data_IF_467909257974
#
_entry.id   IF_467909257974
#
_cell.length_a   1.000
_cell.length_b   1.000
_cell.length_c   1.000
_cell.angle_alpha   90.00
_cell.angle_beta   90.00
_cell.angle_gamma   90.00
#
_symmetry.space_group_name_H-M   'P 1'
#
loop_
_entity.id
_entity.type
_entity.pdbx_description
1 polymer ?
#
# COMPACT_ATOMS: atom_id res chain seq x y z
N UNK A 1 -16.69 -4.01 32.02
CA UNK A 1 -17.64 -2.86 31.82
C UNK A 1 -18.61 -2.82 32.73
N UNK A 2 -19.08 -3.90 33.92
CA UNK A 2 -19.74 -3.23 35.01
C UNK A 2 -19.14 -1.86 36.03
N UNK A 3 -17.52 -2.10 36.04
CA UNK A 3 -16.85 -0.90 36.75
C UNK A 3 -17.44 0.45 35.87
N UNK A 4 -16.89 0.18 34.71
CA UNK A 4 -17.05 1.37 33.83
C UNK A 4 -18.76 2.33 34.08
N UNK A 5 -19.53 1.45 33.94
CA UNK A 5 -20.91 1.73 34.27
C UNK A 5 -20.98 2.22 35.63
N UNK A 6 -20.20 1.67 36.74
CA UNK A 6 -20.14 1.91 38.04
C UNK A 6 -19.81 3.48 37.71
N UNK A 7 -18.72 3.78 37.84
CA UNK A 7 -18.24 5.07 37.71
C UNK A 7 -18.52 6.15 36.75
N UNK A 8 -19.58 5.80 35.47
CA UNK A 8 -20.68 6.70 34.42
C UNK A 8 -21.77 6.82 35.37
N UNK A 9 -22.17 6.14 36.18
CA UNK A 9 -23.10 6.32 36.98
C UNK A 9 -22.78 7.26 38.35
N UNK A 10 -21.80 6.95 38.84
CA UNK A 10 -21.01 8.16 39.70
C UNK A 10 -20.71 9.88 39.16
N UNK A 11 -20.37 10.19 37.94
CA UNK A 11 -20.13 10.91 37.56
C UNK A 11 -21.27 11.89 36.88
N UNK A 12 -22.55 11.18 36.58
CA UNK A 12 -23.59 11.61 35.84
C UNK A 12 -25.05 11.13 36.58
N UNK A 13 -24.98 12.44 37.67
CA UNK A 13 -26.24 12.23 38.15
C UNK A 13 -27.79 12.40 37.64
N UNK A 14 -27.81 13.06 36.54
CA UNK A 14 -28.79 12.94 35.76
C UNK A 14 -29.25 12.31 35.05
N UNK A 15 -28.18 11.20 35.31
CA UNK A 15 -28.54 9.53 33.50
C UNK A 15 -28.79 8.59 34.95
N UNK A 16 -29.70 7.81 34.49
CA UNK A 16 -30.20 6.44 34.85
C UNK A 16 -29.11 5.27 34.53
N UNK A 17 -28.49 4.36 35.49
CA UNK A 17 -28.56 3.53 34.43
C UNK A 17 -28.89 1.96 34.70
N UNK A 18 -29.43 1.62 34.28
CA UNK A 18 -30.29 0.05 34.19
C UNK A 18 -29.45 -1.21 33.43
N UNK A 19 -29.26 -2.13 34.49
CA UNK A 19 -28.69 -3.52 33.77
C UNK A 19 -29.57 -4.64 34.18
N UNK A 20 -30.32 -5.39 32.82
CA UNK A 20 -30.80 -6.23 32.94
C UNK A 20 -29.67 -7.38 32.05
N UNK A 21 -30.06 -8.62 32.83
CA UNK A 21 -29.70 -9.65 32.49
C UNK A 21 -30.71 -10.50 31.23
N UNK A 22 -29.89 -10.02 29.93
CA UNK A 22 -30.63 -10.46 28.63
C UNK A 22 -31.61 -11.72 28.58
N UNK A 23 -30.77 -13.09 29.06
CA UNK A 23 -31.45 -14.44 29.44
C UNK A 23 -32.82 -14.28 30.74
N UNK A 24 -32.93 -13.36 31.20
CA UNK A 24 -34.14 -13.11 32.16
C UNK A 24 -34.74 -12.29 31.88
N UNK A 25 -35.04 -11.71 30.78
CA UNK A 25 -36.01 -10.91 30.13
C UNK A 25 -35.93 -11.11 28.67
N UNK A 26 -36.33 -12.38 27.81
CA UNK A 26 -36.41 -12.93 26.55
C UNK A 26 -37.16 -11.96 25.51
N UNK A 27 -38.27 -11.47 26.19
CA UNK A 27 -39.30 -10.34 25.20
C UNK A 27 -38.51 -8.92 25.35
N UNK A 28 -37.40 -8.58 25.81
CA UNK A 28 -37.01 -7.39 26.14
C UNK A 28 -35.85 -7.64 24.71
N UNK A 29 -35.28 -8.31 24.94
CA UNK A 29 -33.93 -9.20 24.08
C UNK A 29 -34.32 -8.83 22.95
N UNK A 30 -35.58 -9.43 23.03
CA UNK A 30 -36.60 -9.86 21.02
C UNK A 30 -37.09 -8.64 20.54
N UNK A 31 -37.33 -7.38 21.45
CA UNK A 31 -37.97 -6.25 21.07
C UNK A 31 -36.82 -5.50 20.41
N UNK A 32 -36.06 -5.45 21.23
CA UNK A 32 -34.55 -4.48 20.90
C UNK A 32 -33.83 -4.96 19.76
N UNK A 33 -33.93 -6.22 19.19
CA UNK A 33 -33.03 -7.12 18.53
C UNK A 33 -31.71 -7.36 19.19
N UNK A 34 -31.29 -8.10 20.77
CA UNK A 34 -30.03 -8.01 21.28
C UNK A 34 -29.32 -9.71 21.13
N UNK A 35 -28.59 -9.28 20.33
CA UNK A 35 -28.01 -10.61 19.30
C UNK A 35 -26.25 -11.09 20.04
N UNK A 36 -26.09 -9.92 20.64
CA UNK A 36 -24.70 -10.05 21.43
C UNK A 36 -24.75 -9.58 23.10
N UNK A 37 -23.64 -9.67 24.05
CA UNK A 37 -23.79 -8.86 25.59
C UNK A 37 -22.39 -8.57 25.40
N UNK A 38 -22.19 -7.63 25.80
CA UNK A 38 -22.87 -6.82 26.39
C UNK A 38 -23.95 -5.77 25.84
N UNK A 39 -24.33 -5.49 25.45
CA UNK A 39 -25.30 -4.43 23.99
C UNK A 39 -25.97 -3.37 25.64
N UNK A 40 -25.54 -1.82 25.02
CA UNK A 40 -26.29 -0.56 25.53
C UNK A 40 -27.13 -0.07 25.14
N UNK A 41 -28.38 0.17 25.56
CA UNK A 41 -28.92 0.80 25.16
C UNK A 41 -29.55 2.41 25.30
N UNK A 42 -29.72 3.45 24.84
CA UNK A 42 -29.94 4.93 25.74
C UNK A 42 -31.28 5.35 25.46
N UNK A 43 -32.17 5.71 26.06
CA UNK A 43 -33.48 6.25 26.23
C UNK A 43 -33.46 7.54 27.11
N UNK A 44 -34.53 8.47 25.95
CA UNK A 44 -34.71 9.99 26.47
C UNK A 44 -36.66 10.41 26.40
N UNK A 45 -36.99 10.22 27.66
CA UNK A 45 -38.37 10.46 27.73
C UNK A 45 -38.84 9.55 27.02
N UNK A 46 -38.40 8.10 26.95
CA UNK A 46 -38.87 6.92 26.94
C UNK A 46 -39.22 6.27 25.47
N UNK A 47 -37.96 7.45 24.58
CA UNK A 47 -37.74 6.92 23.34
C UNK A 47 -36.31 6.30 23.02
N UNK A 48 -36.30 5.02 22.59
CA UNK A 48 -34.71 4.93 22.61
C UNK A 48 -34.19 5.73 21.46
N UNK A 49 -32.96 6.39 21.98
CA UNK A 49 -31.98 7.35 20.86
C UNK A 49 -30.83 7.05 20.87
N UNK A 50 -30.32 5.96 20.99
CA UNK A 50 -28.96 5.24 20.78
C UNK A 50 -28.60 3.99 21.10
N UNK A 51 -27.52 3.12 20.72
CA UNK A 51 -27.51 1.85 20.85
C UNK A 51 -25.75 1.64 20.63
N UNK A 52 -25.00 0.91 21.39
CA UNK A 52 -23.64 0.49 21.43
C UNK A 52 -23.51 -1.17 21.63
N UNK A 53 -22.91 -1.72 20.84
CA UNK A 53 -22.90 -3.54 20.85
C UNK A 53 -21.38 -3.71 21.03
N UNK A 54 -21.45 -4.47 22.21
CA UNK A 54 -20.09 -5.58 22.56
C UNK A 54 -19.39 -4.69 23.17
N UNK A 55 -18.31 -4.69 24.05
CA UNK A 55 -17.66 -3.92 25.53
C UNK A 55 -16.73 -3.00 24.65
N UNK A 56 -17.48 -1.79 24.27
CA UNK A 56 -16.26 -0.82 24.44
C UNK A 56 -16.47 0.61 24.99
N UNK A 57 -15.56 0.51 26.05
CA UNK A 57 -15.90 1.34 27.42
C UNK A 57 -15.64 3.19 26.99
N UNK A 58 -14.63 3.34 26.03
CA UNK A 58 -14.69 4.93 25.81
C UNK A 58 -15.19 5.77 24.74
N UNK A 59 -16.37 4.52 23.74
CA UNK A 59 -17.55 5.13 23.05
C UNK A 59 -18.54 4.52 23.82
N UNK A 60 -18.64 3.83 24.55
CA UNK A 60 -19.56 4.19 25.74
C UNK A 60 -19.67 5.61 26.63
N UNK A 61 -18.74 5.76 27.15
CA UNK A 61 -18.17 7.51 28.21
C UNK A 61 -18.87 8.44 27.06
N UNK A 62 -18.13 8.26 26.05
CA UNK A 62 -18.55 9.38 24.86
C UNK A 62 -20.04 9.27 24.48
N UNK A 63 -21.10 8.10 24.67
CA UNK A 63 -22.08 8.08 24.21
C UNK A 63 -23.33 8.76 25.33
N UNK A 64 -22.62 8.49 26.54
CA UNK A 64 -23.62 9.02 27.33
C UNK A 64 -23.07 10.31 27.93
N UNK A 65 -22.02 10.94 27.74
CA UNK A 65 -21.43 12.20 27.79
C UNK A 65 -22.27 13.00 27.09
N UNK A 66 -22.49 12.79 25.94
CA UNK A 66 -23.13 13.57 24.95
C UNK A 66 -25.03 13.40 24.78
N UNK A 67 -25.55 12.47 25.41
CA UNK A 67 -26.65 12.53 25.93
C UNK A 67 -27.18 13.77 27.11
N UNK A 68 -26.11 13.25 28.03
CA UNK A 68 -26.01 13.66 29.51
C UNK A 68 -26.10 15.25 29.36
N UNK A 69 -25.63 15.78 28.22
CA UNK A 69 -25.53 17.53 28.46
C UNK A 69 -26.05 18.10 27.65
N UNK A 70 -27.47 17.82 27.35
CA UNK A 70 -29.05 18.16 26.98
C UNK A 70 -29.44 18.95 25.77
N UNK A 71 -28.65 18.79 24.78
CA UNK A 71 -28.22 18.70 23.80
C UNK A 71 -29.53 17.95 22.80
N UNK A 72 -30.73 18.62 22.53
CA UNK A 72 -31.31 18.41 21.15
C UNK A 72 -31.18 18.24 20.02
N UNK A 73 -31.39 17.13 18.75
CA UNK A 73 -30.97 17.71 17.96
C UNK A 73 -31.71 18.92 16.91
N UNK A 74 -30.91 19.91 16.64
CA UNK A 74 -31.37 20.68 15.66
C UNK A 74 -31.57 19.87 14.76
N UNK A 75 -32.89 20.52 13.93
CA UNK A 75 -33.18 19.71 12.74
C UNK A 75 -32.39 20.43 11.55
N UNK A 76 -31.06 19.50 11.43
CA UNK A 76 -29.91 20.21 10.47
C UNK A 76 -29.98 19.20 9.32
N UNK A 77 -30.65 18.75 8.47
CA UNK A 77 -30.53 18.03 7.11
C UNK A 77 -28.70 18.10 6.76
N UNK A 78 -28.42 17.39 7.84
CA UNK A 78 -26.97 17.47 7.29
C UNK A 78 -26.38 15.93 7.57
N UNK A 79 -27.31 14.82 7.30
CA UNK A 79 -26.81 13.86 7.14
C UNK A 79 -26.40 13.63 5.74
N UNK A 80 -25.34 13.86 5.41
CA UNK A 80 -24.60 13.07 3.71
C UNK A 80 -23.28 13.63 3.57
N UNK A 81 -22.91 15.06 3.89
CA UNK A 81 -21.45 15.56 3.38
C UNK A 81 -20.37 14.80 4.57
N UNK A 82 -20.27 14.63 5.97
CA UNK A 82 -19.26 14.38 6.40
C UNK A 82 -18.59 12.89 6.56
N UNK A 83 -19.79 11.67 5.98
CA UNK A 83 -19.81 10.47 6.12
C UNK A 83 -19.82 9.98 4.58
N UNK A 84 -20.07 10.32 3.64
CA UNK A 84 -19.95 10.15 2.62
C UNK A 84 -18.51 10.78 1.89
N UNK A 85 -17.87 11.71 2.54
CA UNK A 85 -16.55 12.23 2.80
C UNK A 85 -15.52 11.43 3.23
N UNK A 86 -15.85 11.27 4.63
CA UNK A 86 -15.38 10.04 5.08
C UNK A 86 -15.13 8.88 4.05
N UNK A 87 -16.17 8.10 3.40
CA UNK A 87 -16.16 7.20 2.49
C UNK A 87 -15.49 7.35 0.75
N UNK A 88 -15.97 8.44 0.87
CA UNK A 88 -14.75 8.86 -1.19
C UNK A 88 -13.48 9.02 -0.40
N UNK A 89 -12.81 9.57 0.76
CA UNK A 89 -11.26 9.41 1.57
C UNK A 89 -10.75 7.88 1.31
N UNK A 90 -11.66 7.32 2.44
CA UNK A 90 -11.27 6.07 2.61
C UNK A 90 -11.14 4.93 0.91
N UNK A 91 -12.32 5.50 0.22
CA UNK A 91 -12.04 4.29 -1.40
C UNK A 91 -10.27 5.42 -2.15
N UNK A 92 -10.30 6.54 -1.17
CA UNK A 92 -9.10 7.11 -2.31
C UNK A 92 -7.98 6.32 -1.90
N UNK A 93 -7.42 6.30 -0.08
CA UNK A 93 -7.21 5.43 0.60
C UNK A 93 -6.69 3.57 0.19
N UNK A 94 -7.54 3.21 -0.39
CA UNK A 94 -7.92 1.72 -0.57
C UNK A 94 -7.37 1.37 -2.12
N UNK A 95 -7.66 2.79 -3.02
CA UNK A 95 -7.71 2.82 -4.49
C UNK A 95 -6.27 3.20 -4.67
N UNK A 96 -5.18 3.83 -3.49
CA UNK A 96 -3.62 4.71 -3.54
C UNK A 96 -3.19 4.11 -4.34
N UNK A 97 -3.16 2.40 -4.42
CA UNK A 97 -1.73 1.64 -5.07
C UNK A 97 -2.95 0.31 -5.56
N UNK A 98 -2.43 -0.68 -7.00
CA UNK A 98 -3.20 -1.53 -6.66
C UNK A 98 -3.36 -3.07 -5.35
N UNK A 99 -2.13 -2.95 -4.75
CA UNK A 99 -2.58 -3.54 -3.45
C UNK A 99 -1.73 -2.51 -2.11
N UNK A 100 -2.92 -2.18 -1.69
CA UNK A 100 -2.92 -1.51 -0.20
C UNK A 100 -3.32 -2.35 1.21
N UNK A 101 -1.82 -1.90 2.27
CA UNK A 101 -2.08 -2.79 2.93
C UNK A 101 -2.17 -1.32 4.28
N UNK A 102 -3.33 -2.13 5.33
CA UNK A 102 -3.42 -1.15 6.21
C UNK A 102 -2.99 -1.80 7.63
N UNK A 103 -2.15 -1.43 8.20
CA UNK A 103 -0.92 -2.25 8.95
C UNK A 103 -0.91 -1.14 10.78
N UNK A 104 -0.56 -1.98 11.49
CA UNK A 104 0.28 -0.49 12.58
C UNK A 104 1.51 -0.56 12.80
N UNK A 105 2.03 0.68 12.26
CA UNK A 105 3.42 0.83 12.05
C UNK A 105 3.51 1.08 10.59
N UNK A 106 5.10 0.59 10.22
CA UNK A 106 5.59 0.89 8.56
C UNK A 106 6.12 -0.65 8.12
N UNK A 107 5.79 -0.97 7.32
CA UNK A 107 7.07 -2.60 6.82
C UNK A 107 8.55 -1.77 7.30
N UNK A 108 8.61 -1.04 7.30
CA UNK A 108 10.57 -0.94 8.01
C UNK A 108 10.53 -1.09 9.43
N UNK A 109 9.02 -0.46 10.43
CA UNK A 109 8.60 -0.58 11.39
C UNK A 109 7.28 -0.75 12.08
N UNK A 110 7.12 -1.98 11.60
CA UNK A 110 5.37 -3.03 11.91
C UNK A 110 5.36 -2.68 13.88
N UNK A 111 4.53 -2.30 14.04
CA UNK A 111 4.35 -2.20 15.84
C UNK A 111 3.43 -3.13 16.78
N UNK A 112 3.27 -4.27 15.85
CA UNK A 112 2.55 -5.05 15.88
C UNK A 112 3.01 -6.23 15.52
N UNK A 113 3.05 -7.86 16.16
CA UNK A 113 3.13 -9.02 15.48
C UNK A 113 2.65 -9.54 14.05
N UNK A 114 1.35 -9.45 14.06
CA UNK A 114 0.41 -9.50 13.17
C UNK A 114 0.86 -8.82 11.69
N UNK A 115 1.13 -7.35 12.17
CA UNK A 115 1.25 -6.41 11.17
C UNK A 115 2.80 -6.62 10.55
N UNK A 116 3.99 -7.71 11.61
CA UNK A 116 5.08 -7.88 10.75
C UNK A 116 4.96 -9.17 10.08
N UNK A 117 4.22 -10.21 10.44
CA UNK A 117 4.10 -11.30 9.76
C UNK A 117 3.39 -11.00 8.49
N UNK A 118 2.94 -10.24 8.42
CA UNK A 118 2.24 -9.94 7.23
C UNK A 118 3.23 -9.14 6.09
N UNK A 119 3.82 -8.44 6.69
CA UNK A 119 5.32 -8.03 5.68
C UNK A 119 5.80 -8.90 5.63
N UNK A 120 6.11 -9.60 6.02
CA UNK A 120 7.21 -11.19 6.22
C UNK A 120 6.73 -11.72 5.06
N UNK A 121 5.45 -12.34 5.24
CA UNK A 121 4.74 -12.75 3.77
C UNK A 121 4.42 -12.17 2.69
N UNK A 122 4.35 -11.20 2.70
CA UNK A 122 4.14 -9.96 1.39
C UNK A 122 5.64 -10.10 0.70
N UNK A 123 6.27 -10.12 1.59
CA UNK A 123 7.66 -9.28 0.95
C UNK A 123 8.48 -11.25 0.31
N UNK A 124 8.48 -12.06 1.65
CA UNK A 124 8.79 -13.34 0.89
C UNK A 124 8.31 -13.85 -0.38
N UNK A 125 6.94 -13.50 -0.94
CA UNK A 125 6.19 -13.87 -2.21
C UNK A 125 6.77 -12.78 -2.93
N UNK A 126 7.50 -11.58 -2.74
CA UNK A 126 7.83 -10.68 -3.74
C UNK A 126 6.55 -10.18 -4.22
N UNK A 127 5.87 -9.23 -3.45
CA UNK A 127 4.23 -8.83 -3.56
C UNK A 127 4.52 -7.32 -3.59
N UNK A 128 4.08 -6.62 -4.55
CA UNK A 128 4.38 -5.05 -4.54
C UNK A 128 3.34 -4.47 -3.80
N UNK A 129 2.83 -3.81 -2.56
CA UNK A 129 2.39 -3.05 -2.24
C UNK A 129 3.04 -1.63 -1.19
N UNK A 130 2.05 -0.87 -0.94
CA UNK A 130 1.82 0.58 -0.45
C UNK A 130 1.00 0.29 0.80
N UNK A 131 1.34 0.69 1.72
CA UNK A 131 0.98 0.49 3.20
C UNK A 131 0.41 2.41 3.39
N UNK A 132 -0.36 1.88 4.59
CA UNK A 132 -0.94 3.02 5.33
C UNK A 132 -1.10 2.73 6.73
N UNK A 133 -0.48 3.61 8.15
CA UNK A 133 -0.14 3.67 9.09
C UNK A 133 -1.87 3.46 10.00
N UNK A 134 -2.79 2.90 10.33
CA UNK A 134 -3.69 3.26 10.53
C UNK A 134 -3.67 3.73 12.41
N UNK A 135 -2.00 4.50 12.86
CA UNK A 135 -2.16 4.80 14.14
C UNK A 135 -1.76 6.67 13.87
N UNK A 136 -1.62 6.58 12.62
CA UNK A 136 -1.20 7.92 12.32
C UNK A 136 -2.69 8.83 11.96
N UNK A 137 -3.82 8.08 12.07
CA UNK A 137 -5.42 8.64 11.97
C UNK A 137 -6.62 7.46 12.15
N UNK A 138 -6.78 8.25 13.64
CA UNK A 138 -7.66 7.40 14.38
C UNK A 138 -9.15 7.35 13.09
N UNK A 139 -9.44 8.48 12.79
CA UNK A 139 -10.96 8.26 11.75
C UNK A 139 -10.81 7.59 10.78
N UNK A 140 -9.13 7.08 9.54
CA UNK A 140 -9.30 5.97 8.72
C UNK A 140 -9.33 4.55 9.45
N UNK A 141 -8.87 4.66 10.68
CA UNK A 141 -8.92 3.40 11.39
C UNK A 141 -10.02 2.94 11.47
N UNK A 142 -11.13 3.97 12.79
CA UNK A 142 -12.30 3.20 12.85
C UNK A 142 -12.91 3.21 11.77
N UNK A 143 -13.11 4.22 10.90
CA UNK A 143 -13.92 4.10 9.53
C UNK A 143 -13.79 2.71 8.43
N UNK A 144 -12.72 2.42 8.59
CA UNK A 144 -11.92 1.32 7.31
C UNK A 144 -12.43 0.14 8.02
N UNK A 145 -12.62 -0.04 9.22
CA UNK A 145 -13.52 -0.91 9.87
C UNK A 145 -14.93 -1.38 9.49
N UNK A 146 -15.40 -0.26 9.56
CA UNK A 146 -17.01 -0.11 9.57
C UNK A 146 -17.65 -0.61 8.00
N UNK A 147 -16.75 0.26 7.25
CA UNK A 147 -16.58 0.68 5.74
C UNK A 147 -16.44 -0.99 5.41
N UNK A 148 -15.67 -1.86 5.70
CA UNK A 148 -14.94 -3.16 5.25
C UNK A 148 -15.50 -3.97 5.76
N UNK A 149 -16.72 -3.81 7.11
CA UNK A 149 -16.92 -4.81 7.99
C UNK A 149 -16.25 -6.04 8.86
N UNK A 150 -14.84 -5.39 8.81
CA UNK A 150 -13.90 -6.23 9.26
C UNK A 150 -13.25 -5.74 10.42
N UNK A 151 -13.25 -6.17 11.26
CA UNK A 151 -13.03 -5.92 12.92
C UNK A 151 -11.64 -5.66 12.79
N UNK A 152 -10.00 -6.15 12.38
CA UNK A 152 -9.10 -6.29 12.32
C UNK A 152 -7.89 -5.68 11.59
N UNK A 153 -6.93 -5.21 12.22
CA UNK A 153 -5.53 -5.08 11.16
C UNK A 153 -4.74 -6.00 11.66
N UNK A 154 -3.73 -6.33 10.55
CA UNK A 154 -3.85 -5.61 9.43
C UNK A 154 -4.67 -6.04 7.96
N UNK A 155 -5.03 -5.17 7.14
CA UNK A 155 -6.09 -5.44 6.54
C UNK A 155 -5.32 -5.40 5.29
N UNK A 156 -5.54 -6.34 4.17
CA UNK A 156 -4.94 -5.73 2.50
C UNK A 156 -6.63 -5.94 1.59
N UNK A 157 -6.03 -5.07 0.95
CA UNK A 157 -6.75 -4.69 -0.59
C UNK A 157 -6.05 -4.89 -1.71
N UNK A 158 -6.69 -5.75 -2.78
CA UNK A 158 -6.07 -5.33 -4.19
C UNK A 158 -6.85 -4.92 -4.68
N UNK A 159 -6.94 -4.27 -5.75
CA UNK A 159 -7.73 -3.41 -7.05
C UNK A 159 -9.03 -2.92 -6.38
N UNK A 160 -8.72 -2.62 -5.58
CA UNK A 160 -10.06 -2.03 -4.32
C UNK A 160 -10.76 -2.04 -3.66
N UNK A 161 -10.21 -4.30 -3.76
CA UNK A 161 -11.21 -5.05 -2.77
C UNK A 161 -10.43 -5.76 -1.82
N UNK A 162 -11.36 -5.78 -0.61
CA UNK A 162 -10.73 -6.25 0.60
C UNK A 162 -10.31 -7.78 0.50
N UNK A 163 -8.96 -8.33 0.38
CA UNK A 163 -8.38 -9.83 0.54
C UNK A 163 -9.10 -10.41 1.40
N UNK A 164 -8.58 -9.75 3.26
CA UNK A 164 -8.99 -10.17 4.05
C UNK A 164 -7.66 -9.53 5.19
N UNK A 165 -8.04 -10.11 6.41
CA UNK A 165 -6.64 -10.23 7.64
C UNK A 165 -5.59 -11.30 7.62
N UNK A 166 -4.70 -10.92 8.60
CA UNK A 166 -3.10 -12.47 7.97
C UNK A 166 -3.59 -13.60 8.00
N UNK A 167 -4.58 -13.83 8.97
CA UNK A 167 -5.21 -15.47 9.06
C UNK A 167 -5.67 -15.94 7.42
N UNK A 168 -6.23 -14.92 6.79
CA UNK A 168 -6.76 -15.25 5.16
C UNK A 168 -5.86 -15.20 4.42
N UNK A 169 -4.42 -14.29 4.60
CA UNK A 169 -3.41 -14.76 3.38
C UNK A 169 -2.61 -15.80 4.15
N UNK A 170 -2.35 -16.21 5.12
CA UNK A 170 -1.70 -17.71 5.56
C UNK A 170 -2.65 -18.34 4.98
N UNK A 171 -3.67 -18.54 4.75
CA UNK A 171 -4.53 -19.38 4.10
C UNK A 171 -4.63 -19.62 2.55
N UNK A 172 -4.58 -18.17 2.04
CA UNK A 172 -3.96 -18.05 0.56
C UNK A 172 -2.36 -18.56 -0.08
N UNK A 173 -1.73 -18.14 1.22
CA UNK A 173 -0.06 -18.41 0.83
C UNK A 173 -0.09 -20.32 0.91
N UNK A 174 -1.06 -20.65 1.80
CA UNK A 174 -0.56 -22.24 2.13
C UNK A 174 -1.10 -22.82 0.42
N UNK A 175 -2.37 -22.12 0.05
CA UNK A 175 -2.91 -22.85 -1.11
C UNK A 175 -2.32 -22.28 -2.63
N UNK A 176 -1.60 -21.56 -2.30
CA UNK A 176 -0.84 -21.35 -3.19
C UNK A 176 -1.24 -19.83 -4.40
N UNK A 177 -3.00 -19.42 -4.03
CA UNK A 177 -3.65 -18.40 -4.39
C UNK A 177 -2.74 -17.05 -4.43
N UNK A 178 -2.42 -17.13 -3.42
CA UNK A 178 -1.72 -15.35 -2.80
C UNK A 178 -1.04 -14.67 -4.16
N UNK A 179 -0.32 -15.41 -4.61
CA UNK A 179 0.88 -14.99 -5.70
C UNK A 179 -0.20 -14.66 -7.18
N UNK A 180 -1.48 -14.95 -7.24
CA UNK A 180 -2.17 -14.92 -8.44
C UNK A 180 -2.89 -13.11 -8.38
N UNK A 181 -3.57 -13.83 -6.76
CA UNK A 181 -4.36 -12.56 -6.82
C UNK A 181 -3.82 -10.96 -6.63
N UNK A 182 -2.61 -10.99 -6.13
CA UNK A 182 -1.71 -10.11 -5.78
C UNK A 182 -0.50 -9.96 -6.65
N UNK A 183 -0.52 -8.36 -7.15
CA UNK A 183 0.63 -7.89 -8.17
C UNK A 183 2.09 -8.32 -7.77
N UNK A 184 2.85 -9.01 -8.30
CA UNK A 184 4.43 -9.22 -7.75
C UNK A 184 4.84 -7.59 -8.03
N UNK A 185 6.35 -7.46 -7.07
CA UNK A 185 6.84 -6.47 -7.47
C UNK A 185 7.49 -7.06 -9.02
N UNK A 186 7.73 -5.32 -9.39
CA UNK A 186 8.74 -6.09 -10.94
C UNK A 186 9.79 -6.30 -10.52
N UNK A 187 10.22 -7.73 -10.78
CA UNK A 187 12.24 -7.78 -10.74
C UNK A 187 12.76 -6.62 -11.35
N UNK A 188 14.05 -6.22 -10.65
CA UNK A 188 14.71 -5.39 -11.40
C UNK A 188 15.19 -6.27 -12.00
N UNK A 189 15.46 -7.16 -12.58
CA UNK A 189 16.01 -8.32 -13.77
C UNK A 189 14.98 -7.58 -15.32
N UNK A 190 13.54 -7.69 -14.69
CA UNK A 190 12.45 -7.34 -15.90
C UNK A 190 12.80 -6.18 -16.16
N UNK A 191 12.73 -5.43 -15.44
CA UNK A 191 12.52 -3.34 -15.36
C UNK A 191 14.46 -3.44 -16.57
N UNK A 192 15.23 -4.23 -15.99
CA UNK A 192 16.33 -3.90 -17.34
C UNK A 192 16.31 -4.14 -18.04
N UNK A 193 16.01 -5.42 -18.09
CA UNK A 193 15.91 -6.14 -19.58
C UNK A 193 14.74 -4.87 -20.92
N UNK A 194 13.67 -4.70 -20.17
CA UNK A 194 12.73 -3.81 -20.88
C UNK A 194 13.16 -2.43 -21.24
N UNK A 195 14.34 -1.77 -20.18
CA UNK A 195 15.64 -0.84 -20.28
C UNK A 195 16.91 -1.34 -21.97
N UNK A 196 16.79 -2.32 -21.69
CA UNK A 196 17.75 -2.61 -22.79
C UNK A 196 17.16 -2.84 -24.36
N UNK A 197 16.15 -3.29 -24.26
CA UNK A 197 15.38 -3.72 -25.39
C UNK A 197 14.29 -2.57 -25.93
N UNK A 198 14.44 -1.16 -25.09
CA UNK A 198 13.60 -0.12 -25.31
C UNK A 198 14.09 0.59 -26.48
N UNK A 199 15.24 0.17 -27.71
CA UNK A 199 15.82 0.56 -28.24
C UNK A 199 17.03 -0.58 -29.22
N UNK A 200 16.64 -0.88 -30.55
CA UNK A 200 17.50 -1.94 -30.98
C UNK A 200 18.96 -1.68 -30.96
N UNK A 201 19.48 -0.49 -30.22
CA UNK A 201 20.90 0.20 -29.82
C UNK A 201 20.86 0.71 -28.89
N UNK A 202 21.00 0.56 -27.20
CA UNK A 202 20.68 1.62 -26.13
C UNK A 202 22.36 1.86 -25.57
N UNK A 203 22.04 2.87 -25.45
CA UNK A 203 23.79 3.26 -24.42
C UNK A 203 23.39 3.27 -23.32
N UNK A 204 23.70 2.61 -22.02
CA UNK A 204 23.71 2.98 -20.99
C UNK A 204 25.00 3.96 -20.46
N UNK A 205 24.55 5.48 -20.15
CA UNK A 205 25.63 6.04 -20.48
C UNK A 205 25.47 7.87 -19.03
N UNK A 206 26.55 8.02 -18.22
CA UNK A 206 26.75 9.31 -17.32
C UNK A 206 26.24 10.41 -18.11
N UNK A 207 24.86 10.48 -17.79
CA UNK A 207 25.13 12.10 -18.81
C UNK A 207 23.69 11.60 -19.71
N UNK A 208 23.29 12.55 -20.91
CA UNK A 208 22.66 12.40 -22.17
C UNK A 208 23.15 12.79 -23.51
N UNK A 209 22.34 12.57 -24.77
CA UNK A 209 23.11 13.02 -25.76
C UNK A 209 23.63 14.52 -25.80
N UNK A 210 22.65 15.10 -25.28
CA UNK A 210 23.10 16.74 -24.84
C UNK A 210 23.98 16.98 -24.51
N UNK A 211 23.57 16.57 -23.04
CA UNK A 211 24.50 17.08 -21.91
C UNK A 211 25.20 15.57 -21.51
N UNK A 212 26.51 15.31 -22.05
CA UNK A 212 27.58 14.00 -21.01
C UNK A 212 28.51 14.81 -20.07
N UNK A 213 27.98 13.99 -19.50
CA UNK A 213 28.83 14.58 -17.69
C UNK A 213 30.18 13.73 -17.32
N UNK A 214 30.39 12.68 -18.59
CA UNK A 214 32.22 11.93 -18.66
C UNK A 214 32.62 11.81 -19.81
N UNK A 215 34.20 11.74 -19.79
CA UNK A 215 34.56 12.15 -21.08
C UNK A 215 34.78 11.14 -21.75
N UNK A 216 34.43 9.43 -21.24
CA UNK A 216 34.34 8.52 -21.97
C UNK A 216 32.88 7.89 -22.43
N UNK A 217 31.75 8.89 -21.67
CA UNK A 217 30.56 9.03 -22.29
C UNK A 217 30.62 9.66 -23.62
N UNK A 218 31.39 11.06 -23.49
CA UNK A 218 31.47 11.74 -25.04
C UNK A 218 32.05 11.57 -26.01
N UNK A 219 33.41 10.49 -25.68
CA UNK A 219 34.07 10.04 -26.92
C UNK A 219 33.27 8.86 -27.28
N UNK A 220 32.77 7.89 -26.79
CA UNK A 220 31.53 7.06 -27.26
C UNK A 220 30.12 7.85 -28.24
N UNK A 221 30.18 8.53 -27.64
CA UNK A 221 28.86 9.20 -28.46
C UNK A 221 29.44 9.94 -29.72
N UNK A 222 30.70 10.11 -29.84
CA UNK A 222 31.08 10.89 -31.00
C UNK A 222 31.06 9.52 -31.95
N UNK A 223 31.66 8.20 -31.61
CA UNK A 223 32.13 7.01 -32.10
C UNK A 223 30.04 6.99 -32.88
N UNK A 224 29.64 6.68 -32.18
CA UNK A 224 27.76 6.37 -32.45
C UNK A 224 27.60 7.49 -33.19
N UNK A 225 27.52 8.63 -33.40
CA UNK A 225 27.00 9.99 -33.88
C UNK A 225 27.69 9.45 -35.31
N UNK A 226 28.89 9.28 -35.20
CA UNK A 226 30.10 8.95 -36.74
C UNK A 226 29.07 7.84 -37.32
N UNK A 227 28.87 6.88 -36.80
CA UNK A 227 28.28 5.47 -37.56
C UNK A 227 26.43 5.77 -38.45
N UNK A 228 26.17 6.80 -37.96
CA UNK A 228 24.94 7.26 -38.52
C UNK A 228 23.75 6.07 -38.29
N UNK A 229 24.01 5.34 -37.36
CA UNK A 229 22.78 4.65 -37.35
C UNK A 229 21.93 5.12 -35.43
N UNK A 230 20.11 4.84 -35.57
CA UNK A 230 19.48 5.33 -35.05
C UNK A 230 19.88 4.64 -33.65
N UNK A 231 20.23 5.11 -32.26
CA UNK A 231 20.67 4.80 -30.97
C UNK A 231 19.93 5.36 -29.37
N UNK A 232 19.77 5.08 -28.57
CA UNK A 232 19.22 5.66 -27.75
C UNK A 232 19.46 5.21 -26.45
N UNK A 233 19.33 6.71 -25.59
CA UNK A 233 20.22 6.40 -24.27
C UNK A 233 19.60 6.51 -22.91
N UNK A 234 20.86 6.04 -21.60
CA UNK A 234 20.00 6.06 -20.79
C UNK A 234 20.77 6.64 -19.53
N UNK A 235 20.43 7.77 -19.17
CA UNK A 235 21.39 8.35 -18.05
C UNK A 235 21.47 7.30 -16.76
N UNK A 236 22.45 6.84 -16.51
CA UNK A 236 22.39 5.92 -15.13
C UNK A 236 22.49 6.69 -13.88
N UNK A 237 22.99 8.19 -13.89
CA UNK A 237 23.00 9.22 -12.67
C UNK A 237 21.79 9.40 -12.17
N UNK A 238 20.70 9.19 -13.40
CA UNK A 238 19.15 9.65 -12.49
C UNK A 238 18.81 8.19 -11.78
N UNK A 239 19.08 7.01 -11.91
CA UNK A 239 19.10 5.76 -11.28
C UNK A 239 20.07 4.70 -11.17
N UNK A 240 20.33 4.98 -9.21
CA UNK A 240 21.12 4.18 -8.56
C UNK A 240 20.65 2.69 -8.91
N UNK A 241 19.11 2.69 -8.62
CA UNK A 241 18.91 1.17 -8.83
C UNK A 241 19.24 0.13 -10.02
N UNK A 242 19.25 0.82 -11.32
CA UNK A 242 19.63 0.92 -12.26
C UNK A 242 20.97 0.42 -12.61
N UNK A 243 21.43 1.46 -11.90
CA UNK A 243 22.90 1.73 -12.48
C UNK A 243 24.06 0.50 -12.12
N UNK A 244 23.27 0.26 -10.59
CA UNK A 244 23.85 -1.27 -9.92
C UNK A 244 23.22 -2.07 -10.39
N UNK A 245 21.96 -2.17 -10.85
CA UNK A 245 21.59 -4.07 -11.53
C UNK A 245 22.47 -4.10 -12.97
N UNK A 246 22.39 -3.12 -13.58
CA UNK A 246 23.09 -3.41 -14.92
C UNK A 246 24.45 -4.08 -14.82
N UNK A 247 25.71 -3.41 -14.22
CA UNK A 247 26.48 -4.52 -13.43
C UNK A 247 26.95 -5.63 -13.59
N UNK A 248 25.69 -6.03 -12.37
CA UNK A 248 25.51 -7.25 -12.30
C UNK A 248 24.86 -7.93 -12.95
N UNK A 249 24.17 -7.62 -13.39
CA UNK A 249 23.02 -8.22 -14.67
C UNK A 249 24.04 -8.58 -16.08
N UNK A 250 25.06 -8.11 -16.70
CA UNK A 250 25.60 -7.75 -18.14
C UNK A 250 26.92 -8.22 -17.42
N UNK A 251 27.29 -8.52 -15.95
CA UNK A 251 28.44 -9.25 -15.65
C UNK A 251 29.63 -8.12 -15.71
N UNK A 252 29.08 -6.59 -16.23
CA UNK A 252 30.38 -5.80 -16.63
C UNK A 252 30.58 -4.10 -15.73
N UNK A 253 31.68 -4.19 -15.21
CA UNK A 253 31.93 -3.37 -13.94
C UNK A 253 32.23 -1.85 -14.06
N UNK A 254 31.84 -1.36 -15.64
CA UNK A 254 31.88 0.05 -16.07
C UNK A 254 30.92 0.65 -16.73
N UNK A 255 30.89 1.63 -16.65
CA UNK A 255 30.15 2.71 -17.92
C UNK A 255 30.57 3.52 -19.15
N UNK A 256 30.46 3.74 -20.31
CA UNK A 256 28.92 3.60 -20.78
C UNK A 256 29.11 1.66 -21.04
N UNK A 257 28.31 1.32 -21.16
CA UNK A 257 27.56 -0.11 -21.60
C UNK A 257 26.72 0.13 -22.68
N UNK A 258 27.30 -0.64 -24.13
CA UNK A 258 26.39 -0.28 -25.50
C UNK A 258 25.99 -1.69 -25.40
N UNK A 259 24.55 -2.10 -25.86
CA UNK A 259 23.79 -2.71 -26.36
C UNK A 259 22.76 -3.05 -27.70
N UNK A 260 22.86 -4.43 -28.31
CA UNK A 260 22.51 -4.62 -29.35
C UNK A 260 21.31 -5.53 -29.01
N UNK A 261 20.05 -5.20 -29.55
CA UNK A 261 19.55 -5.94 -30.17
C UNK A 261 18.67 -7.12 -28.51
N UNK A 262 19.39 -6.62 -27.32
CA UNK A 262 19.38 -6.74 -26.21
C UNK A 262 20.38 -7.69 -25.43
N UNK A 263 21.76 -7.46 -26.28
CA UNK A 263 22.87 -8.20 -26.02
C UNK A 263 23.81 -7.02 -25.53
N UNK A 264 24.79 -7.40 -24.62
CA UNK A 264 26.00 -6.57 -24.21
C UNK A 264 27.00 -6.22 -25.47
N UNK A 265 27.16 -5.64 -26.08
CA UNK A 265 28.61 -5.51 -26.86
C UNK A 265 29.53 -4.81 -26.33
N UNK A 266 29.71 -3.89 -25.48
CA UNK A 266 31.00 -3.91 -24.15
C UNK A 266 30.68 -1.81 -23.91
N UNK A 267 31.74 -2.08 -23.36
CA UNK A 267 32.44 -0.80 -23.14
C UNK A 267 32.97 0.50 -24.34
N UNK A 268 33.36 2.02 -23.90
CA UNK A 268 34.25 2.34 -24.89
C UNK A 268 35.63 1.73 -25.73
N UNK A 269 35.91 0.78 -25.10
CA UNK A 269 37.43 0.28 -25.16
C UNK A 269 36.77 -0.83 -26.17
N UNK A 270 35.93 -1.49 -26.10
CA UNK A 270 35.08 -2.56 -27.61
C UNK A 270 35.04 -1.71 -28.75
N UNK A 271 34.36 -0.90 -28.38
CA UNK A 271 33.49 -0.12 -29.07
C UNK A 271 34.75 0.91 -30.13
N UNK A 272 35.59 0.94 -29.46
CA UNK A 272 36.57 1.52 -29.82
C UNK A 272 37.70 0.57 -30.88
N UNK A 273 37.39 -0.81 -30.42
CA UNK A 273 38.45 -1.37 -31.24
C UNK A 273 37.61 -2.02 -32.73
N UNK A 274 36.38 -2.63 -32.21
CA UNK A 274 35.19 -2.77 -33.22
C UNK A 274 35.28 -1.70 -34.30
N UNK A 275 35.39 -0.41 -34.12
CA UNK A 275 35.38 0.84 -35.18
C UNK A 275 36.91 0.63 -35.73
N UNK A 276 38.07 0.32 -35.35
CA UNK A 276 39.57 0.03 -35.65
C UNK A 276 39.28 -1.02 -36.76
N UNK A 277 38.77 -2.40 -36.35
CA UNK A 277 38.58 -3.01 -37.16
C UNK A 277 37.49 -3.36 -38.56
N UNK A 278 36.19 -2.11 -38.18
CA UNK A 278 35.41 -2.15 -39.28
C UNK A 278 34.20 -2.56 -39.42
N UNK A 279 34.68 -3.51 -37.97
CA UNK A 279 33.59 -4.58 -37.18
C UNK A 279 32.16 -3.65 -36.66
N UNK A 280 32.25 -2.16 -35.99
CA UNK A 280 31.38 -1.61 -35.24
C UNK A 280 29.83 -1.59 -35.96
N UNK A 281 30.08 -1.29 -37.26
CA UNK A 281 28.49 -1.12 -38.11
C UNK A 281 28.03 -2.40 -38.52
N UNK A 282 28.63 -3.37 -38.71
CA UNK A 282 27.67 -4.76 -39.13
C UNK A 282 27.47 -5.55 -37.87
N UNK A 283 28.32 -4.74 -36.60
CA UNK A 283 27.51 -5.13 -35.16
C UNK A 283 26.45 -4.28 -34.46
N UNK A 284 26.28 -2.79 -35.38
CA UNK A 284 25.21 -1.96 -34.66
C UNK A 284 23.92 -2.12 -35.63
N UNK A 285 24.00 -2.65 -36.72
CA UNK A 285 22.68 -3.48 -37.53
C UNK A 285 22.15 -4.81 -37.82
N UNK A 286 23.11 -5.61 -36.42
CA UNK A 286 22.78 -7.16 -35.57
C UNK A 286 23.06 -7.68 -36.89
N UNK A 287 24.03 -7.58 -37.93
CA UNK A 287 24.46 -8.50 -38.98
C UNK A 287 25.48 -9.53 -38.38
N UNK A 288 26.21 -9.62 -37.30
CA UNK A 288 26.71 -10.64 -36.87
C UNK A 288 26.07 -11.90 -35.52
#
# INVERSE_FOLDING_TARGET
>A
MNEVMAALAQEHAQVSFVTLEAEAVPEVSEKYGISSVPTFLFFKNSQKVDRLDGAHAPELTQKVQRHAAGGAPSPGTGGSSSEAELHARLRRLINAAPCMLFMKGSPKEPRCGFSKQMVEILGKHGIAFSSFDVFSDEEVRQGLKAFSKWPTYPQLYVAGELIGGLDIIKELEASGELDTICPKAQKLEDRLKSLINKAPVMLFMKGSKQMAKCGFSKQILEIMNNTGVDYETFDILEDEEVRQGLKSFSNWPTYPQLYVKGELVGGLDIVRELKESGELLPVLKGEN
#
